data_IF_815518957151
#
_entry.id   IF_815518957151
#
_cell.length_a   1.000
_cell.length_b   1.000
_cell.length_c   1.000
_cell.angle_alpha   90.00
_cell.angle_beta   90.00
_cell.angle_gamma   90.00
#
_symmetry.space_group_name_H-M   'P 1'
#
loop_
_entity.id
_entity.type
_entity.pdbx_description
1 polymer ?
#
# COMPACT_ATOMS: atom_id res chain seq x y z
N UNK A 1 37.13 15.36 -27.96
CA UNK A 1 38.19 15.93 -28.05
C UNK A 1 38.38 16.41 -30.03
N UNK A 2 39.06 15.13 -30.33
CA UNK A 2 38.78 15.36 -31.62
C UNK A 2 37.96 15.57 -32.76
N UNK A 3 36.51 15.30 -32.51
CA UNK A 3 35.40 15.62 -33.75
C UNK A 3 34.99 16.80 -33.07
N UNK A 4 35.05 17.63 -32.17
CA UNK A 4 34.33 18.74 -32.14
C UNK A 4 35.33 20.00 -32.96
N UNK A 5 36.42 19.76 -32.95
CA UNK A 5 37.47 20.60 -34.50
C UNK A 5 36.74 20.68 -35.29
N UNK A 6 36.93 19.40 -36.09
CA UNK A 6 36.66 18.93 -37.57
C UNK A 6 34.65 19.28 -37.98
N UNK A 7 34.06 19.45 -36.75
CA UNK A 7 32.55 19.65 -36.85
C UNK A 7 32.66 21.36 -37.62
N UNK A 8 33.34 22.17 -36.48
CA UNK A 8 33.71 23.27 -36.50
C UNK A 8 34.27 23.85 -37.99
N UNK A 9 35.44 23.24 -37.99
CA UNK A 9 36.14 23.56 -39.23
C UNK A 9 35.24 23.25 -40.94
N UNK A 10 34.20 22.09 -40.45
CA UNK A 10 33.01 21.86 -41.83
C UNK A 10 32.14 23.25 -41.55
N UNK A 11 31.55 23.25 -40.48
CA UNK A 11 30.29 24.73 -40.57
C UNK A 11 31.01 25.92 -40.71
N UNK A 12 32.33 25.78 -40.92
CA UNK A 12 33.07 27.18 -41.07
C UNK A 12 32.86 27.48 -42.85
N UNK A 13 33.75 26.29 -43.00
CA UNK A 13 33.77 26.04 -45.00
C UNK A 13 32.87 26.45 -45.43
N UNK A 14 31.69 25.63 -45.21
CA UNK A 14 30.24 25.58 -45.64
C UNK A 14 29.79 27.25 -45.26
N UNK A 15 30.31 28.36 -44.62
CA UNK A 15 29.46 29.57 -43.93
C UNK A 15 30.15 30.01 -45.48
N UNK A 16 31.52 30.06 -45.65
CA UNK A 16 32.47 30.27 -46.50
C UNK A 16 32.35 30.45 -48.03
N UNK A 17 31.94 29.08 -48.64
CA UNK A 17 31.25 28.77 -49.36
C UNK A 17 29.67 29.58 -50.15
N UNK A 18 29.40 29.89 -48.80
CA UNK A 18 28.03 30.48 -49.23
C UNK A 18 27.78 31.62 -49.04
N UNK A 19 28.83 32.07 -48.72
CA UNK A 19 28.76 33.44 -48.68
C UNK A 19 29.87 34.11 -49.67
N UNK A 20 30.55 33.47 -50.55
CA UNK A 20 31.43 33.46 -51.77
C UNK A 20 30.34 33.19 -52.65
N UNK A 21 29.45 32.29 -52.93
CA UNK A 21 28.10 31.84 -53.42
C UNK A 21 27.34 33.38 -53.76
N UNK A 22 27.05 34.02 -52.43
CA UNK A 22 26.30 35.12 -52.63
C UNK A 22 26.53 36.33 -52.96
N UNK A 23 28.01 36.58 -52.91
CA UNK A 23 28.65 37.62 -53.42
C UNK A 23 29.03 37.48 -55.02
N UNK A 24 29.20 36.42 -55.74
CA UNK A 24 29.29 36.09 -57.04
C UNK A 24 27.58 36.46 -57.77
N UNK A 25 26.47 37.09 -56.81
CA UNK A 25 25.39 37.22 -57.45
C UNK A 25 24.89 38.55 -57.80
N UNK A 26 24.57 39.06 -58.80
CA UNK A 26 24.38 40.62 -59.78
C UNK A 26 23.70 41.51 -59.11
N UNK A 27 22.49 40.67 -57.36
CA UNK A 27 21.84 41.85 -57.27
C UNK A 27 21.98 42.41 -55.83
N UNK A 28 22.69 42.94 -55.75
CA UNK A 28 23.54 43.81 -54.30
C UNK A 28 22.43 44.46 -53.45
N UNK A 29 20.88 44.56 -53.84
CA UNK A 29 20.21 45.08 -52.95
C UNK A 29 19.59 44.37 -51.77
N UNK A 30 19.90 43.46 -51.35
CA UNK A 30 19.67 42.70 -50.29
C UNK A 30 20.74 41.56 -49.44
N UNK A 31 21.90 42.29 -49.90
CA UNK A 31 22.74 41.06 -49.70
C UNK A 31 23.44 41.10 -47.92
N UNK A 32 22.90 42.69 -47.33
CA UNK A 32 23.04 42.23 -45.34
C UNK A 32 21.66 41.49 -44.94
N UNK A 33 20.67 40.99 -45.33
CA UNK A 33 19.78 40.27 -45.16
C UNK A 33 20.10 39.02 -45.68
N UNK A 34 20.75 38.38 -46.72
CA UNK A 34 21.31 37.07 -46.83
C UNK A 34 22.30 36.32 -46.06
N UNK A 35 23.03 37.51 -45.91
CA UNK A 35 24.35 37.20 -44.62
C UNK A 35 24.08 36.84 -43.33
N UNK A 36 22.97 37.68 -43.27
CA UNK A 36 22.33 37.59 -41.69
C UNK A 36 21.57 35.92 -41.65
N UNK A 37 20.70 35.76 -42.84
CA UNK A 37 20.06 34.45 -43.10
C UNK A 37 21.15 33.54 -42.81
N UNK A 38 22.02 33.27 -43.15
CA UNK A 38 22.98 32.32 -43.56
C UNK A 38 23.77 32.32 -42.28
N UNK A 39 23.82 33.28 -41.79
CA UNK A 39 25.01 33.03 -40.30
C UNK A 39 23.60 32.00 -39.41
N UNK A 40 22.04 32.90 -39.39
CA UNK A 40 21.06 32.68 -38.18
C UNK A 40 21.03 31.07 -38.87
N UNK A 41 21.55 30.59 -39.85
CA UNK A 41 21.19 29.28 -40.59
C UNK A 41 21.91 28.21 -39.79
N UNK A 42 23.37 28.47 -39.82
CA UNK A 42 24.40 28.05 -39.30
C UNK A 42 24.47 27.77 -37.68
N UNK A 43 23.58 28.85 -37.20
CA UNK A 43 23.52 28.84 -35.71
C UNK A 43 22.31 27.77 -35.21
N UNK A 44 21.15 27.65 -36.03
CA UNK A 44 20.04 26.44 -35.89
C UNK A 44 20.68 25.01 -36.74
N UNK A 45 21.48 25.16 -37.89
CA UNK A 45 22.29 23.93 -37.60
C UNK A 45 23.44 23.66 -36.60
N UNK A 46 23.88 24.62 -35.87
CA UNK A 46 24.72 24.16 -34.64
C UNK A 46 23.70 23.63 -33.12
N UNK A 47 22.82 24.20 -33.02
CA UNK A 47 21.69 23.69 -31.88
C UNK A 47 20.78 22.20 -32.37
N UNK A 48 21.44 22.17 -33.62
CA UNK A 48 20.48 20.79 -34.14
C UNK A 48 21.43 19.53 -33.68
N UNK A 49 23.02 19.69 -34.31
CA UNK A 49 23.76 18.60 -34.23
C UNK A 49 24.28 18.62 -32.62
N UNK A 50 24.58 19.87 -32.11
CA UNK A 50 24.24 19.98 -30.97
C UNK A 50 23.39 20.61 -29.78
N UNK A 51 22.41 19.39 -29.94
CA UNK A 51 21.58 19.67 -28.59
C UNK A 51 22.02 20.30 -27.04
N UNK A 52 21.30 21.56 -27.11
CA UNK A 52 21.69 22.22 -25.41
C UNK A 52 21.27 20.89 -24.26
N UNK A 53 22.64 20.40 -23.78
CA UNK A 53 22.66 19.74 -22.73
C UNK A 53 22.16 20.18 -21.39
N UNK A 54 20.96 20.33 -21.48
CA UNK A 54 20.25 20.72 -19.91
C UNK A 54 20.81 19.03 -19.02
N UNK A 55 22.03 19.44 -18.23
CA UNK A 55 22.17 18.96 -17.28
C UNK A 55 21.34 19.41 -16.57
N UNK A 56 20.20 18.99 -16.16
CA UNK A 56 19.24 19.03 -14.71
C UNK A 56 20.21 18.67 -13.56
N UNK A 57 20.62 19.54 -13.01
CA UNK A 57 20.85 18.58 -11.23
C UNK A 57 19.74 18.90 -10.98
N UNK A 58 19.67 17.31 -10.69
CA UNK A 58 18.70 16.63 -10.04
C UNK A 58 19.18 16.97 -8.74
N UNK A 59 18.69 18.01 -7.78
CA UNK A 59 18.89 18.91 -7.10
C UNK A 59 18.77 17.67 -5.93
N UNK A 60 19.61 17.71 -4.96
CA UNK A 60 20.15 16.66 -4.04
C UNK A 60 18.79 16.56 -2.77
N UNK A 61 17.79 16.80 -2.92
CA UNK A 61 16.23 16.41 -2.30
C UNK A 61 15.72 15.70 -2.57
N UNK A 62 16.18 14.42 -3.36
CA UNK A 62 15.06 13.12 -3.66
C UNK A 62 16.47 11.36 -3.21
N UNK A 63 15.34 11.64 -2.08
CA UNK A 63 15.93 10.03 -1.42
C UNK A 63 15.04 9.12 -1.86
N UNK A 64 15.58 7.75 -1.70
CA UNK A 64 15.01 6.13 -1.43
C UNK A 64 14.96 5.52 -0.53
N UNK A 65 14.05 5.28 -0.36
CA UNK A 65 13.42 4.50 1.45
C UNK A 65 13.05 3.05 0.65
N UNK A 66 14.04 2.23 1.19
CA UNK A 66 13.07 0.95 1.07
C UNK A 66 12.98 0.26 2.39
N UNK A 67 11.59 0.13 2.06
CA UNK A 67 10.56 -0.95 2.82
C UNK A 67 10.36 -2.14 3.27
N UNK A 68 10.04 -3.04 3.92
CA UNK A 68 9.85 -4.45 4.03
C UNK A 68 9.42 -4.85 2.45
N UNK A 69 9.79 -6.12 2.33
CA UNK A 69 10.09 -6.99 0.97
C UNK A 69 9.84 -6.13 -0.47
N UNK A 70 10.57 -5.09 -0.32
CA UNK A 70 10.90 -4.51 -1.57
C UNK A 70 11.63 -5.22 -2.76
N UNK A 71 10.79 -5.12 -4.12
CA UNK A 71 11.41 -5.53 -5.16
C UNK A 71 13.10 -5.06 -5.42
N UNK A 72 13.34 -6.24 -5.82
CA UNK A 72 14.60 -5.81 -6.66
C UNK A 72 15.21 -5.43 -7.99
N UNK A 73 13.83 -5.57 -8.65
CA UNK A 73 13.98 -5.58 -10.29
C UNK A 73 13.63 -4.08 -10.27
N UNK A 74 12.90 -3.76 -9.11
CA UNK A 74 12.26 -2.01 -9.34
C UNK A 74 13.40 -1.02 -9.13
N UNK A 75 14.56 -1.45 -7.95
CA UNK A 75 15.50 -1.14 -7.39
C UNK A 75 16.35 -0.96 -8.50
N UNK A 76 16.84 -2.24 -9.02
CA UNK A 76 17.65 -1.81 -9.92
C UNK A 76 17.73 -1.02 -11.44
N UNK A 77 16.70 -0.92 -11.76
CA UNK A 77 15.39 -0.31 -12.72
C UNK A 77 15.77 1.18 -12.04
N UNK A 78 15.97 1.79 -10.86
CA UNK A 78 15.96 2.98 -10.46
C UNK A 78 16.82 3.64 -10.06
N UNK A 79 18.08 2.17 -9.86
CA UNK A 79 19.76 3.04 -9.45
C UNK A 79 20.15 2.83 -11.09
N UNK A 80 19.78 2.32 -12.05
CA UNK A 80 20.42 2.90 -13.15
C UNK A 80 20.07 3.95 -13.86
N UNK A 81 18.55 4.69 -13.57
CA UNK A 81 17.86 5.87 -14.26
C UNK A 81 18.85 6.85 -13.02
N UNK A 82 19.59 6.73 -12.31
CA UNK A 82 19.96 7.89 -10.79
C UNK A 82 20.75 6.98 -9.96
N UNK A 83 22.23 7.02 -9.98
CA UNK A 83 22.97 6.88 -9.79
C UNK A 83 23.57 7.38 -8.15
N UNK A 84 23.13 8.15 -8.29
CA UNK A 84 23.62 9.52 -6.93
C UNK A 84 22.45 9.23 -6.02
N UNK A 85 21.60 8.61 -5.90
CA UNK A 85 20.15 8.63 -5.32
C UNK A 85 21.03 8.18 -3.66
N UNK A 86 20.57 8.75 -2.16
CA UNK A 86 21.07 8.15 -0.98
C UNK A 86 19.77 6.98 -0.77
N UNK A 87 20.47 5.55 -0.93
CA UNK A 87 19.73 4.38 -0.57
C UNK A 87 19.52 4.26 0.72
N UNK A 88 18.04 4.39 1.73
CA UNK A 88 18.27 3.79 3.10
C UNK A 88 17.12 2.59 3.03
N UNK A 89 17.45 2.10 3.89
CA UNK A 89 16.39 1.12 4.57
C UNK A 89 16.21 1.25 6.08
N UNK A 90 14.59 1.02 5.67
CA UNK A 90 14.19 1.16 6.75
C UNK A 90 14.17 -0.07 7.60
N UNK A 91 14.38 -0.33 9.00
CA UNK A 91 14.25 -1.57 9.82
C UNK A 91 15.07 -2.87 9.70
N UNK A 92 14.91 -3.18 8.01
CA UNK A 92 15.44 -3.98 7.33
C UNK A 92 17.10 -4.00 7.14
N UNK A 93 17.78 -4.73 7.88
CA UNK A 93 19.60 -4.58 8.18
C UNK A 93 19.81 -5.22 6.51
N UNK A 94 20.09 -4.36 5.60
CA UNK A 94 20.68 -4.73 4.32
C UNK A 94 22.06 -4.58 4.01
N UNK A 95 22.84 -5.33 3.73
CA UNK A 95 24.03 -5.97 4.04
C UNK A 95 25.23 -4.08 3.20
N UNK A 96 24.03 -3.75 2.19
CA UNK A 96 24.77 -2.95 1.17
C UNK A 96 24.37 -1.63 1.17
N UNK A 97 23.29 -1.46 2.70
CA UNK A 97 22.62 -0.02 2.36
C UNK A 97 22.35 0.81 3.82
N UNK A 98 22.71 1.63 4.16
CA UNK A 98 22.71 2.31 5.47
C UNK A 98 21.41 2.04 6.16
N UNK A 99 21.07 1.30 7.12
CA UNK A 99 20.07 0.62 8.01
C UNK A 99 19.59 1.86 9.06
N UNK A 100 18.32 2.29 8.86
CA UNK A 100 17.62 3.71 10.02
C UNK A 100 16.32 2.43 10.57
N UNK A 101 16.18 2.79 11.85
CA UNK A 101 15.75 2.01 12.76
C UNK A 101 14.19 2.60 12.82
N UNK A 102 13.97 4.37 12.65
CA UNK A 102 13.17 4.58 12.57
C UNK A 102 12.88 6.15 11.48
N UNK A 103 11.85 6.67 11.79
CA UNK A 103 12.10 8.32 10.81
C UNK A 103 12.37 9.32 11.18
N UNK A 104 12.18 9.23 12.82
CA UNK A 104 12.96 10.43 13.54
C UNK A 104 14.66 10.20 13.47
N UNK A 105 15.06 9.20 13.06
CA UNK A 105 16.46 9.21 12.60
C UNK A 105 16.87 8.97 11.18
N UNK A 106 15.96 8.69 10.47
CA UNK A 106 15.90 9.29 8.56
C UNK A 106 16.23 10.99 8.86
N UNK A 107 15.24 11.29 9.50
CA UNK A 107 15.27 12.88 9.45
C UNK A 107 16.30 13.88 10.06
N UNK A 108 16.76 13.13 11.02
CA UNK A 108 18.46 13.65 11.30
C UNK A 108 19.39 13.49 10.68
N UNK A 109 19.35 12.05 10.28
CA UNK A 109 20.45 12.02 9.34
C UNK A 109 20.70 12.30 7.61
N UNK A 110 19.57 12.56 7.21
CA UNK A 110 19.27 13.52 5.83
C UNK A 110 18.03 14.23 6.17
N UNK A 111 18.40 15.68 6.63
CA UNK A 111 17.49 16.92 7.14
C UNK A 111 17.21 17.46 5.50
N UNK A 112 18.18 17.61 4.63
CA UNK A 112 18.67 18.29 3.10
C UNK A 112 17.32 17.61 2.20
N UNK A 113 16.72 16.20 2.65
CA UNK A 113 16.07 15.30 1.56
C UNK A 113 14.22 15.75 1.70
N UNK A 114 14.13 16.58 0.76
CA UNK A 114 12.39 16.87 0.56
C UNK A 114 11.51 15.83 -0.09
N UNK A 115 12.09 15.10 -0.86
CA UNK A 115 11.08 14.26 -1.56
C UNK A 115 12.00 12.56 -0.89
N UNK A 116 10.75 11.55 -0.53
CA UNK A 116 11.19 10.14 -0.26
C UNK A 116 10.26 9.59 -1.74
N UNK A 117 11.08 8.37 -2.22
CA UNK A 117 9.95 7.63 -3.11
C UNK A 117 10.33 6.46 -2.02
N UNK A 118 9.11 5.50 -1.41
CA UNK A 118 9.28 4.52 -0.68
C UNK A 118 8.89 3.10 -1.50
N UNK A 119 9.98 2.38 -1.39
CA UNK A 119 9.77 1.37 -2.49
C UNK A 119 9.45 0.09 -1.48
N UNK A 120 8.34 -0.70 -1.46
CA UNK A 120 8.03 -2.20 -0.95
C UNK A 120 6.66 -2.31 -0.43
N UNK A 121 6.56 -2.16 0.98
CA UNK A 121 5.01 -2.94 1.71
C UNK A 121 4.57 -1.36 2.44
N UNK A 122 5.03 -0.43 2.03
CA UNK A 122 4.74 1.07 2.63
C UNK A 122 4.95 1.54 4.11
N UNK A 123 4.43 2.59 4.67
CA UNK A 123 4.61 3.27 5.91
C UNK A 123 4.13 2.51 6.62
N UNK A 124 3.60 2.80 7.94
CA UNK A 124 2.63 2.64 9.00
C UNK A 124 1.70 4.03 8.96
N UNK A 125 0.56 3.87 9.70
CA UNK A 125 0.27 5.50 9.15
C UNK A 125 1.27 6.23 11.01
N UNK A 126 1.37 5.89 11.63
CA UNK A 126 2.19 6.55 12.38
C UNK A 126 3.39 7.39 11.84
N UNK A 127 4.19 6.54 10.76
CA UNK A 127 5.30 6.92 10.67
C UNK A 127 4.93 8.03 9.35
N UNK A 128 3.95 7.22 8.53
CA UNK A 128 3.40 8.73 7.22
C UNK A 128 2.98 10.02 8.16
N UNK A 129 2.10 9.91 9.12
CA UNK A 129 1.96 11.13 9.92
C UNK A 129 3.50 11.94 10.26
N UNK A 130 4.70 11.36 10.27
CA UNK A 130 5.80 12.22 11.00
C UNK A 130 6.29 12.43 9.64
N UNK A 131 6.24 12.00 8.23
CA UNK A 131 6.38 12.40 7.18
C UNK A 131 5.53 13.44 6.12
N UNK A 132 4.31 13.62 7.19
CA UNK A 132 3.37 14.34 6.37
C UNK A 132 4.08 16.24 6.13
N UNK A 133 4.58 16.46 6.02
CA UNK A 133 5.57 17.94 5.79
C UNK A 133 6.70 17.63 4.78
N UNK A 134 6.93 16.51 4.09
CA UNK A 134 7.75 16.01 3.13
C UNK A 134 6.55 15.62 1.56
N UNK A 135 7.44 15.70 0.84
CA UNK A 135 7.20 15.30 -0.36
C UNK A 135 6.92 13.72 -0.59
N UNK A 136 5.93 12.96 -0.54
CA UNK A 136 6.32 11.57 -0.88
C UNK A 136 5.41 10.48 -1.94
N UNK A 137 6.37 9.78 -2.85
CA UNK A 137 6.45 8.97 -3.89
C UNK A 137 6.07 7.22 -3.44
N UNK A 138 5.29 6.83 -3.40
CA UNK A 138 4.84 5.50 -3.37
C UNK A 138 4.94 4.56 -4.66
N UNK A 139 5.79 3.80 -4.27
CA UNK A 139 5.98 2.37 -5.19
C UNK A 139 5.44 1.00 -4.57
N UNK A 140 4.88 1.26 -4.94
CA UNK A 140 4.23 0.00 -3.52
C UNK A 140 4.04 -1.21 -4.11
N UNK A 141 4.77 -2.20 -3.48
CA UNK A 141 4.75 -3.81 -3.86
C UNK A 141 3.21 -4.35 -4.09
N UNK A 142 2.95 -5.26 -4.99
CA UNK A 142 1.93 -5.80 -5.19
C UNK A 142 1.07 -6.44 -3.98
N UNK A 143 -0.43 -6.25 -3.24
CA UNK A 143 -0.84 -6.38 -1.84
C UNK A 143 -0.65 -8.14 -2.01
N UNK A 144 -0.17 -8.89 -0.91
CA UNK A 144 0.09 -10.33 -1.03
C UNK A 144 -1.45 -10.66 -1.20
N UNK A 145 -1.65 -11.84 -1.49
CA UNK A 145 -3.01 -12.64 -1.14
C UNK A 145 -3.51 -12.85 0.21
N UNK A 146 -4.51 -13.04 0.06
CA UNK A 146 -4.57 -13.63 1.87
C UNK A 146 -6.43 -13.01 2.08
N UNK A 147 -6.07 -12.86 3.68
CA UNK A 147 -6.95 -12.14 4.46
C UNK A 147 -6.79 -10.43 4.00
N UNK A 148 -7.52 -9.74 3.22
CA UNK A 148 -7.29 -7.95 3.76
C UNK A 148 -7.74 -7.81 4.82
N UNK A 149 -9.14 -8.24 5.24
CA UNK A 149 -9.95 -7.49 6.21
C UNK A 149 -10.79 -8.02 6.91
N UNK A 150 -10.79 -7.94 8.27
CA UNK A 150 -11.42 -9.12 9.09
C UNK A 150 -12.46 -9.03 9.56
N UNK A 151 -13.85 -8.65 10.21
CA UNK A 151 -14.86 -8.07 11.26
C UNK A 151 -15.16 -9.07 12.35
N UNK A 152 -15.30 -8.95 13.21
CA UNK A 152 -15.69 -10.15 14.12
C UNK A 152 -16.12 -9.06 15.47
N UNK A 153 -17.45 -9.33 16.21
CA UNK A 153 -17.80 -8.68 17.57
C UNK A 153 -16.33 -8.80 18.84
N UNK A 154 -15.90 -7.64 18.99
CA UNK A 154 -15.02 -7.46 20.52
C UNK A 154 -15.60 -8.24 21.82
N UNK A 155 -17.12 -8.19 21.06
CA UNK A 155 -17.46 -9.24 22.63
C UNK A 155 -19.05 -10.13 22.12
N UNK A 156 -18.11 -11.58 22.64
CA UNK A 156 -19.04 -12.81 22.30
C UNK A 156 -19.34 -13.35 23.58
N UNK A 157 -21.10 -13.35 23.65
CA UNK A 157 -21.43 -14.12 24.52
C UNK A 157 -21.77 -15.60 24.63
N UNK A 158 -21.78 -16.55 25.79
CA UNK A 158 -21.89 -17.76 25.57
C UNK A 158 -23.43 -17.76 24.90
N UNK A 159 -23.92 -19.12 24.21
CA UNK A 159 -25.03 -18.97 23.70
C UNK A 159 -25.54 -18.20 22.75
N UNK A 160 -24.77 -17.63 22.22
CA UNK A 160 -25.34 -16.59 21.10
C UNK A 160 -24.39 -17.25 19.86
N UNK A 161 -25.33 -16.26 18.51
CA UNK A 161 -24.76 -16.41 17.20
C UNK A 161 -23.72 -15.23 17.07
N UNK A 162 -22.89 -14.98 15.87
CA UNK A 162 -22.11 -14.06 15.78
C UNK A 162 -21.76 -14.53 14.41
N UNK A 163 -21.48 -13.16 13.57
CA UNK A 163 -21.00 -12.88 12.32
C UNK A 163 -19.04 -12.54 12.26
N UNK A 164 -18.92 -13.40 11.43
CA UNK A 164 -17.72 -13.67 11.20
C UNK A 164 -17.33 -12.80 9.65
N UNK A 165 -17.13 -11.58 9.30
CA UNK A 165 -16.82 -11.32 7.85
C UNK A 165 -15.46 -10.66 7.31
N UNK A 166 -15.75 -10.62 6.36
CA UNK A 166 -14.26 -10.09 5.41
C UNK A 166 -13.77 -10.43 4.05
N UNK A 167 -12.77 -9.49 3.96
CA UNK A 167 -12.64 -9.35 2.43
C UNK A 167 -11.34 -10.45 1.88
N UNK A 168 -11.34 -11.50 0.97
CA UNK A 168 -10.10 -12.27 0.80
C UNK A 168 -9.28 -11.54 -0.28
N UNK A 169 -8.17 -11.91 -1.10
CA UNK A 169 -7.79 -11.36 -1.95
C UNK A 169 -7.50 -12.46 -2.73
N UNK A 170 -7.47 -12.88 -3.67
CA UNK A 170 -7.43 -14.27 -4.56
C UNK A 170 -6.86 -14.25 -6.10
N UNK A 171 -5.36 -12.89 -5.84
CA UNK A 171 -4.65 -13.13 -7.62
C UNK A 171 -3.53 -13.96 -7.92
N UNK A 172 -3.30 -14.65 -7.34
CA UNK A 172 -2.34 -15.50 -7.24
C UNK A 172 -2.22 -16.88 -6.42
N UNK A 173 -2.76 -17.12 -5.52
CA UNK A 173 -3.07 -18.22 -4.82
C UNK A 173 -4.35 -18.97 -5.34
N UNK A 174 -5.22 -18.50 -6.40
CA UNK A 174 -5.54 -19.37 -7.21
C UNK A 174 -6.55 -20.58 -5.99
N UNK A 175 -6.93 -19.72 -5.17
CA UNK A 175 -8.23 -20.68 -4.15
C UNK A 175 -9.27 -20.71 -4.86
N UNK A 176 -9.80 -21.64 -4.82
CA UNK A 176 -11.04 -21.87 -5.10
C UNK A 176 -12.36 -21.51 -4.02
N UNK A 177 -12.00 -22.32 -2.62
CA UNK A 177 -12.82 -22.01 -1.79
C UNK A 177 -11.84 -21.64 -0.47
N UNK A 178 -13.03 -21.15 0.49
CA UNK A 178 -12.36 -20.72 1.78
C UNK A 178 -12.94 -21.37 2.26
N UNK A 179 -12.63 -21.71 3.79
CA UNK A 179 -13.36 -22.98 4.94
C UNK A 179 -12.73 -22.42 5.96
N UNK A 180 -13.71 -22.33 7.12
CA UNK A 180 -14.28 -21.80 8.50
C UNK A 180 -13.46 -23.23 9.44
N UNK A 181 -12.66 -23.67 9.78
CA UNK A 181 -11.99 -24.46 10.35
C UNK A 181 -12.50 -24.72 12.31
N UNK A 182 -12.78 -25.39 13.33
CA UNK A 182 -12.70 -26.05 14.13
C UNK A 182 -12.12 -27.23 14.45
N UNK A 183 -11.31 -27.40 15.36
CA UNK A 183 -10.66 -28.47 15.19
C UNK A 183 -10.28 -29.32 14.24
N UNK A 184 -9.82 -28.65 13.41
CA UNK A 184 -9.66 -29.45 11.76
C UNK A 184 -11.08 -29.71 11.24
N UNK A 185 -12.21 -29.30 12.20
CA UNK A 185 -13.44 -29.73 10.93
C UNK A 185 -14.02 -28.54 10.66
N UNK A 186 -14.20 -28.87 8.96
CA UNK A 186 -14.74 -27.50 8.28
C UNK A 186 -16.18 -27.29 9.01
N UNK A 187 -16.88 -26.44 9.77
CA UNK A 187 -18.32 -25.77 10.08
C UNK A 187 -18.74 -24.66 8.39
N UNK A 188 -18.32 -24.11 8.17
CA UNK A 188 -18.66 -23.66 6.93
C UNK A 188 -17.71 -23.08 6.06
N UNK A 189 -17.88 -23.05 4.71
CA UNK A 189 -17.13 -22.36 3.76
C UNK A 189 -17.64 -21.84 2.37
N UNK A 190 -17.03 -21.18 1.91
CA UNK A 190 -17.40 -20.13 0.52
C UNK A 190 -16.69 -19.96 -0.60
N UNK A 191 -17.79 -20.10 -2.12
CA UNK A 191 -16.12 -20.47 -3.34
C UNK A 191 -15.95 -19.16 -3.10
N UNK A 192 -14.30 -18.92 -3.67
CA UNK A 192 -13.34 -18.03 -3.73
C UNK A 192 -13.38 -17.87 -5.17
N UNK A 193 -13.91 -16.85 -5.96
CA UNK A 193 -13.02 -16.06 -7.11
C UNK A 193 -11.98 -15.37 -7.80
N UNK A 194 -11.41 -15.59 -8.54
CA UNK A 194 -10.18 -14.41 -8.75
C UNK A 194 -10.47 -13.14 -8.39
N UNK A 195 -9.76 -12.39 -7.63
CA UNK A 195 -9.26 -10.78 -7.30
C UNK A 195 -10.39 -10.88 -6.06
N UNK A 196 -10.82 -9.68 -5.68
CA UNK A 196 -11.49 -9.59 -4.07
C UNK A 196 -13.07 -10.25 -3.91
N UNK A 197 -13.23 -11.04 -3.01
CA UNK A 197 -13.69 -11.72 -2.62
C UNK A 197 -14.69 -11.26 -1.21
N UNK A 198 -15.51 -11.27 -0.76
CA UNK A 198 -16.12 -10.69 0.34
C UNK A 198 -16.75 -12.43 0.63
N UNK A 199 -16.51 -12.39 2.20
CA UNK A 199 -16.81 -13.48 3.11
C UNK A 199 -17.55 -12.84 3.79
N UNK A 200 -18.62 -14.17 4.29
CA UNK A 200 -19.32 -14.15 5.91
C UNK A 200 -19.23 -15.56 6.46
N UNK A 201 -18.95 -15.42 7.78
CA UNK A 201 -19.59 -16.97 8.30
C UNK A 201 -20.26 -16.71 9.55
N UNK A 202 -21.42 -17.74 9.81
CA UNK A 202 -22.18 -17.49 10.55
C UNK A 202 -21.62 -18.54 11.76
N UNK A 203 -21.41 -18.22 13.77
CA UNK A 203 -20.92 -19.07 14.43
C UNK A 203 -21.38 -18.87 15.16
N UNK A 204 -21.45 -20.10 15.77
CA UNK A 204 -22.76 -20.25 17.36
C UNK A 204 -21.50 -20.65 18.28
N UNK A 205 -21.59 -19.88 19.14
CA UNK A 205 -20.56 -19.72 20.66
C UNK A 205 -21.00 -20.79 21.86
N UNK A 206 -21.56 -21.79 21.36
CA UNK A 206 -22.07 -22.82 22.62
C UNK A 206 -21.79 -22.78 24.15
N UNK A 207 -20.24 -22.72 24.39
CA UNK A 207 -19.94 -22.06 25.60
C UNK A 207 -18.53 -21.44 25.52
N UNK A 208 -18.12 -20.41 27.14
CA UNK A 208 -17.68 -20.31 27.66
C UNK A 208 -15.85 -20.60 27.44
N UNK A 209 -14.83 -19.83 26.57
CA UNK A 209 -13.73 -20.32 26.67
C UNK A 209 -13.26 -19.14 25.81
N UNK A 210 -11.83 -20.14 24.95
CA UNK A 210 -10.83 -19.28 24.17
C UNK A 210 -11.05 -20.07 23.19
N UNK A 211 -11.61 -20.22 21.78
CA UNK A 211 -11.58 -20.95 20.74
C UNK A 211 -10.78 -20.34 19.57
N UNK A 212 -9.64 -21.42 19.32
CA UNK A 212 -9.09 -21.33 18.32
C UNK A 212 -9.48 -21.79 16.93
N UNK A 213 -10.10 -21.00 16.26
CA UNK A 213 -10.69 -20.92 14.67
C UNK A 213 -9.45 -21.44 13.48
N UNK A 214 -9.53 -21.21 12.23
CA UNK A 214 -8.66 -21.47 11.35
C UNK A 214 -9.27 -21.04 10.08
N UNK A 215 -8.94 -20.29 9.55
CA UNK A 215 -9.50 -19.48 8.17
C UNK A 215 -8.21 -20.12 7.25
N UNK A 216 -9.15 -21.45 6.19
CA UNK A 216 -8.01 -22.09 5.23
C UNK A 216 -8.64 -21.96 4.04
N UNK A 217 -7.62 -21.59 3.28
CA UNK A 217 -7.73 -21.42 1.50
C UNK A 217 -7.12 -22.78 0.78
N UNK A 218 -8.48 -23.25 0.05
CA UNK A 218 -7.82 -24.60 -0.67
C UNK A 218 -8.03 -24.12 -2.54
N UNK A 219 -6.97 -24.88 -2.83
CA UNK A 219 -7.33 -24.83 -4.25
C UNK A 219 -8.19 -25.83 -5.12
N UNK A 220 -8.26 -25.76 -6.33
CA UNK A 220 -8.95 -26.82 -6.99
C UNK A 220 -8.86 -28.34 -6.88
N UNK A 221 -7.59 -28.57 -6.28
CA UNK A 221 -6.90 -29.81 -6.00
C UNK A 221 -6.99 -30.08 -4.47
N UNK A 222 -7.27 -29.40 -3.68
CA UNK A 222 -7.43 -29.41 -2.22
C UNK A 222 -6.53 -29.31 -1.56
N UNK A 223 -5.99 -28.71 -2.46
CA UNK A 223 -4.52 -28.41 -1.19
C UNK A 223 -4.38 -26.66 -1.02
N UNK A 224 -4.08 -26.77 0.62
CA UNK A 224 -4.03 -25.72 1.51
C UNK A 224 -3.39 -25.03 0.91
N UNK A 225 -3.39 -23.69 0.10
CA UNK A 225 -2.56 -22.18 -0.03
C UNK A 225 -1.96 -21.55 0.87
N UNK A 226 -3.64 -21.41 1.70
CA UNK A 226 -3.70 -20.14 2.97
C UNK A 226 -4.32 -21.01 4.03
N UNK A 227 -3.21 -20.24 5.35
CA UNK A 227 -3.95 -20.85 6.72
C UNK A 227 -3.62 -19.65 7.63
N UNK A 228 -4.80 -19.39 8.45
CA UNK A 228 -4.73 -17.88 9.38
C UNK A 228 -5.58 -18.79 10.66
N UNK A 229 -4.79 -18.24 11.74
CA UNK A 229 -5.08 -18.80 13.51
C UNK A 229 -6.48 -17.48 13.98
N UNK A 230 -7.27 -17.84 13.97
CA UNK A 230 -8.00 -16.49 14.70
C UNK A 230 -8.22 -17.55 16.46
N UNK A 231 -7.99 -16.87 17.16
CA UNK A 231 -8.24 -16.65 18.27
C UNK A 231 -9.64 -15.63 19.21
N UNK A 232 -10.56 -16.01 19.08
CA UNK A 232 -11.60 -15.65 19.38
C UNK A 232 -11.69 -16.23 21.07
N UNK A 233 -12.11 -15.10 22.02
CA UNK A 233 -12.76 -15.44 23.33
C UNK A 233 -14.29 -15.01 23.29
N UNK A 234 -14.81 -16.20 23.91
CA UNK A 234 -16.19 -16.14 24.17
C UNK A 234 -16.75 -15.85 25.89
N UNK A 235 -16.85 -15.05 26.01
CA UNK A 235 -17.74 -14.80 27.60
C UNK A 235 -18.97 -15.56 28.06
N UNK A 236 -18.37 -15.70 29.20
CA UNK A 236 -19.23 -16.11 29.98
C UNK A 236 -20.83 -15.12 30.18
N UNK A 237 -21.85 -15.88 29.91
CA UNK A 237 -23.01 -14.53 30.01
C UNK A 237 -23.35 -13.95 31.38
N UNK A 238 -23.51 -12.88 31.56
CA UNK A 238 -23.40 -12.01 33.14
C UNK A 238 -24.90 -12.61 33.03
N UNK A 239 -25.29 -13.40 34.25
CA UNK A 239 -26.57 -13.80 34.96
C UNK A 239 -27.14 -12.40 35.61
N UNK A 240 -27.92 -11.77 35.73
CA UNK A 240 -28.35 -10.39 36.40
C UNK A 240 -29.67 -11.26 37.71
N UNK A 241 -29.15 -10.74 39.02
CA UNK A 241 -30.10 -11.00 39.98
C UNK A 241 -30.97 -9.61 40.21
N UNK A 242 -32.12 -10.50 39.82
CA UNK A 242 -33.32 -9.30 39.41
C UNK A 242 -34.45 -8.98 40.49
N UNK A 243 -34.46 -8.41 40.92
CA UNK A 243 -36.04 -7.99 42.21
C UNK A 243 -36.70 -7.59 42.13
N UNK A 244 -38.18 -8.30 41.51
CA UNK A 244 -39.32 -7.57 41.13
C UNK A 244 -39.79 -7.26 42.64
N UNK A 245 -40.37 -5.61 42.86
CA UNK A 245 -41.28 -5.40 44.19
C UNK A 245 -42.48 -5.05 43.22
N UNK A 246 -43.96 -5.73 43.82
CA UNK A 246 -44.86 -4.96 43.49
C UNK A 246 -45.59 -5.11 45.00
N UNK A 247 -46.82 -4.15 44.28
CA UNK A 247 -47.56 -3.67 45.67
C UNK A 247 -48.97 -4.26 45.66
N UNK A 248 -48.95 -5.36 44.08
CA UNK A 248 -50.53 -6.31 44.17
C UNK A 248 -49.80 -7.25 42.78
N UNK A 249 -50.19 -8.26 42.80
CA UNK A 249 -49.46 -8.71 41.77
C UNK A 249 -50.38 -9.02 40.49
N UNK A 250 -49.89 -8.79 39.72
CA UNK A 250 -50.68 -8.17 38.36
C UNK A 250 -49.96 -9.59 37.14
N UNK A 251 -50.76 -9.47 36.00
CA UNK A 251 -50.61 -10.71 35.16
C UNK A 251 -49.59 -10.15 34.35
N UNK A 252 -48.67 -9.36 33.62
CA UNK A 252 -47.38 -8.62 33.55
C UNK A 252 -46.29 -9.51 33.63
N UNK A 253 -46.75 -8.68 35.63
CA UNK A 253 -45.53 -9.05 36.59
C UNK A 253 -45.34 -10.69 36.62
N UNK A 254 -46.08 -11.53 36.32
CA UNK A 254 -46.12 -12.65 36.44
C UNK A 254 -45.25 -13.46 34.62
N UNK A 255 -45.61 -12.74 33.24
CA UNK A 255 -44.98 -12.82 32.32
C UNK A 255 -43.61 -12.08 32.69
N UNK A 256 -43.01 -11.45 32.98
CA UNK A 256 -41.68 -10.44 33.00
C UNK A 256 -40.34 -11.67 33.39
N UNK A 257 -41.26 -11.99 34.94
CA UNK A 257 -40.73 -13.45 36.14
C UNK A 257 -40.36 -14.06 34.83
N UNK A 258 -41.45 -14.92 34.43
CA UNK A 258 -41.25 -16.19 33.34
C UNK A 258 -40.10 -15.92 32.24
N UNK A 259 -40.43 -14.93 31.43
CA UNK A 259 -39.17 -14.42 30.52
C UNK A 259 -38.25 -14.29 31.21
N UNK A 260 -37.55 -13.41 32.16
CA UNK A 260 -36.46 -13.68 32.70
C UNK A 260 -36.17 -14.85 32.97
N UNK A 261 -36.73 -15.58 33.80
CA UNK A 261 -36.60 -16.86 34.18
C UNK A 261 -35.99 -17.46 33.08
N UNK A 262 -36.66 -17.54 31.79
CA UNK A 262 -36.01 -18.31 30.37
C UNK A 262 -34.67 -17.83 30.06
N UNK A 263 -34.20 -16.58 30.20
CA UNK A 263 -33.27 -15.80 30.07
C UNK A 263 -31.58 -16.29 30.97
N UNK A 264 -32.38 -17.43 32.40
CA UNK A 264 -31.31 -17.65 33.10
C UNK A 264 -30.83 -16.35 34.04
N UNK A 265 -31.55 -15.94 34.14
CA UNK A 265 -31.62 -14.36 35.28
C UNK A 265 -32.37 -15.09 36.67
N UNK A 266 -31.52 -15.00 37.85
CA UNK A 266 -31.90 -14.81 39.39
C UNK A 266 -32.99 -13.75 39.53
N UNK A 267 -34.40 -14.36 39.02
CA UNK A 267 -35.70 -13.47 39.95
C UNK A 267 -36.07 -13.73 40.98
N UNK A 268 -35.82 -12.94 42.18
CA UNK A 268 -36.66 -12.88 43.53
C UNK A 268 -37.60 -12.20 42.87
N UNK A 269 -39.04 -12.47 43.48
CA UNK A 269 -40.64 -11.95 43.74
C UNK A 269 -40.86 -11.56 44.98
N UNK A 270 -41.27 -10.11 45.17
CA UNK A 270 -41.97 -9.91 46.83
C UNK A 270 -43.21 -8.97 46.62
N UNK A 271 -44.18 -9.47 46.57
CA UNK A 271 -45.52 -8.56 46.35
C UNK A 271 -46.10 -8.37 47.96
N UNK A 272 -46.93 -7.10 48.50
CA UNK A 272 -47.25 -7.25 49.51
C UNK A 272 -48.76 -8.19 49.71
N UNK A 273 -49.26 -8.71 50.05
CA UNK A 273 -50.03 -9.16 50.02
C UNK A 273 -51.41 -8.58 50.82
#
# INVERSE_FOLDING_TARGET
>A
MISEGFDILILSGLFLVLTWAEFRRPARKRLKIRILLNFLLCICFYFLIYPPHYSREYSSHSGLLLTDNFNQKTLDSLITIDPNLPIVSLRSKQRNYQTVTDISALQRQFPQIQKWSVLGNGLRETELAELSNRSLEFQLNQVPDGISQLFYPDYIEESTQFVLQGEFINDKLKATQLSLLFEDQAIDSVGLSPGLNSFHFMIGAKTAGRFNYKLVAADAGNNHVYSELLALPVYKRKSYSILILSNYPRFEERQLKNWLSEQQDKVSWRSKI
#
